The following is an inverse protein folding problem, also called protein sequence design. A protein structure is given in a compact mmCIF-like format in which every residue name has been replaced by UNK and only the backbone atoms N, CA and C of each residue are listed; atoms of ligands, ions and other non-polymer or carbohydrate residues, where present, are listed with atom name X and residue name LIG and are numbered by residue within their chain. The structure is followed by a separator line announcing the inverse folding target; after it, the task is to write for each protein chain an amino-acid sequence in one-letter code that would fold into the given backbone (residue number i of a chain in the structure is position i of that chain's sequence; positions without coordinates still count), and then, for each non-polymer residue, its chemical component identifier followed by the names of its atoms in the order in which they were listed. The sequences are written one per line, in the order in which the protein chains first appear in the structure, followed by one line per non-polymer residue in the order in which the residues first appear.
data_IF_146572137508
#
_entry.id   IF_146572137508
#
_cell.length_a   1.000
_cell.length_b   1.000
_cell.length_c   1.000
_cell.angle_alpha   90.00
_cell.angle_beta   90.00
_cell.angle_gamma   90.00
#
_symmetry.space_group_name_H-M   'P 1'
#
loop_
_entity.id
_entity.type
_entity.pdbx_description
1 polymer ?
#
# COMPACT_ATOMS: atom_id res chain seq x y z
N UNK A 1 -14.70 21.08 5.53
CA UNK A 1 -13.71 21.89 6.31
C UNK A 1 -12.16 21.26 6.12
N UNK A 2 -12.18 20.00 5.29
CA UNK A 2 -10.82 19.49 4.92
C UNK A 2 -10.04 19.91 4.29
N UNK A 3 -8.85 19.49 3.76
CA UNK A 3 -8.26 20.17 2.71
C UNK A 3 -7.81 18.55 1.87
N UNK A 4 -7.01 18.48 1.01
CA UNK A 4 -6.39 17.72 -0.12
C UNK A 4 -5.90 16.65 0.35
N UNK A 5 -5.08 17.00 1.88
CA UNK A 5 -4.49 15.95 2.01
C UNK A 5 -5.60 15.06 3.03
N UNK A 6 -6.27 15.46 3.91
CA UNK A 6 -7.25 14.99 4.35
C UNK A 6 -8.37 13.95 3.31
N UNK A 7 -8.66 14.59 2.23
CA UNK A 7 -8.98 13.43 1.14
C UNK A 7 -8.24 12.68 0.87
N UNK A 8 -6.69 12.91 0.57
CA UNK A 8 -5.76 11.76 0.19
C UNK A 8 -6.01 10.34 1.20
N UNK A 9 -5.66 10.88 2.41
CA UNK A 9 -5.87 9.97 3.58
C UNK A 9 -7.05 9.08 3.79
N UNK A 10 -8.33 10.02 3.54
CA UNK A 10 -9.81 9.36 3.40
C UNK A 10 -10.03 7.96 2.06
N UNK A 11 -9.73 8.53 1.23
CA UNK A 11 -9.42 7.90 -0.57
C UNK A 11 -8.31 6.37 -0.65
N UNK A 12 -7.21 7.01 -0.10
CA UNK A 12 -6.40 5.81 0.41
C UNK A 12 -6.61 4.39 1.69
N UNK A 13 -7.07 5.13 2.38
CA UNK A 13 -8.05 4.09 3.19
C UNK A 13 -9.34 3.57 2.79
N UNK A 14 -10.13 3.91 2.31
CA UNK A 14 -11.70 3.35 1.49
C UNK A 14 -10.66 3.37 0.25
N UNK A 15 -10.15 2.96 -0.61
CA UNK A 15 -9.53 2.16 -1.49
C UNK A 15 -9.11 0.53 -0.54
N UNK A 16 -8.07 1.16 0.28
CA UNK A 16 -7.80 -0.45 1.18
C UNK A 16 -8.42 -0.80 1.44
N UNK A 17 -10.13 -1.17 1.46
CA UNK A 17 -11.80 -1.38 1.79
C UNK A 17 -11.97 -1.95 0.88
N UNK A 18 -11.96 -1.07 -0.09
CA UNK A 18 -12.96 -1.61 -1.42
C UNK A 18 -12.26 -2.24 -2.31
N UNK A 19 -10.81 -2.05 -2.46
CA UNK A 19 -10.17 -2.55 -3.89
C UNK A 19 -9.29 -3.29 -2.99
N UNK A 20 -9.28 -4.46 -1.91
CA UNK A 20 -8.70 -5.57 -1.72
C UNK A 20 -7.61 -6.20 -2.63
N UNK A 21 -7.87 -6.21 -3.54
CA UNK A 21 -7.05 -6.97 -5.06
C UNK A 21 -6.03 -5.87 -5.29
N UNK A 22 -5.94 -4.90 -5.06
CA UNK A 22 -4.96 -3.42 -5.73
C UNK A 22 -4.52 -2.92 -4.47
N UNK A 23 -4.99 -2.97 -3.63
CA UNK A 23 -4.86 -1.66 -2.27
C UNK A 23 -4.78 -2.41 -0.84
N UNK A 24 -4.08 -1.58 0.23
CA UNK A 24 -4.30 -2.76 1.16
C UNK A 24 -3.45 -1.65 2.80
N UNK A 25 -4.29 -1.65 3.51
CA UNK A 25 -3.32 -1.39 5.26
C UNK A 25 -2.13 -2.33 5.16
N UNK A 26 -2.08 -3.56 4.89
CA UNK A 26 -0.80 -4.62 4.80
C UNK A 26 -0.03 -4.14 3.92
N UNK A 27 0.16 -2.96 3.26
CA UNK A 27 1.15 -2.63 2.55
C UNK A 27 1.70 -1.09 2.30
N UNK A 28 2.07 -0.71 1.66
CA UNK A 28 2.43 0.92 1.06
C UNK A 28 2.10 1.92 0.26
N UNK A 29 3.02 2.75 -0.03
CA UNK A 29 2.73 3.47 -0.82
C UNK A 29 3.58 4.67 -1.09
N UNK A 30 3.30 5.71 -1.90
CA UNK A 30 3.70 7.16 -2.06
C UNK A 30 2.78 8.02 -2.55
N UNK A 31 2.86 9.20 -1.66
CA UNK A 31 2.26 10.47 -2.10
C UNK A 31 3.07 11.20 -1.95
N UNK A 32 3.11 11.87 -3.46
CA UNK A 32 3.41 13.34 -4.42
C UNK A 32 2.63 14.68 -3.52
N UNK A 33 2.96 14.98 -2.71
CA UNK A 33 2.41 16.30 -2.00
C UNK A 33 3.36 17.66 -2.34
N UNK A 34 1.77 18.83 -3.12
CA UNK A 34 2.13 20.07 -3.15
C UNK A 34 1.60 21.07 -2.52
N UNK A 35 2.04 21.65 -1.40
CA UNK A 35 1.58 22.72 -0.63
C UNK A 35 2.44 23.88 -1.00
N UNK A 36 0.50 24.85 -2.26
CA UNK A 36 1.24 25.78 -3.25
C UNK A 36 1.74 27.34 -1.51
N UNK A 37 0.83 27.15 -1.01
CA UNK A 37 1.51 28.68 0.10
C UNK A 37 2.97 28.65 0.50
N UNK A 38 3.67 27.32 0.47
CA UNK A 38 4.75 27.03 0.77
C UNK A 38 5.97 27.18 -0.48
N UNK A 39 5.23 26.80 -2.05
CA UNK A 39 5.81 26.49 -3.18
C UNK A 39 6.94 25.32 -2.99
N UNK A 40 6.37 24.38 -2.25
CA UNK A 40 7.41 23.29 -2.10
C UNK A 40 6.23 21.84 -2.44
N UNK A 41 7.54 21.05 -2.89
CA UNK A 41 6.77 19.22 -3.50
C UNK A 41 7.87 18.46 -2.32
N UNK A 42 7.07 17.47 -1.69
CA UNK A 42 7.57 16.37 -1.02
C UNK A 42 6.93 15.23 -1.42
N UNK A 43 8.06 14.13 -1.88
CA UNK A 43 7.57 12.99 -1.78
C UNK A 43 7.61 12.36 -0.21
N UNK A 44 6.08 11.70 0.28
CA UNK A 44 6.04 10.95 0.96
C UNK A 44 6.00 9.64 0.90
N UNK A 45 7.29 8.90 1.26
CA UNK A 45 7.64 7.48 0.65
C UNK A 45 7.20 6.97 2.73
N UNK A 46 5.82 5.72 1.89
CA UNK A 46 4.88 4.94 3.16
C UNK A 46 5.68 3.25 2.35
N UNK A 47 6.71 3.46 1.89
CA UNK A 47 6.92 1.92 1.28
C UNK A 47 6.88 0.61 2.52
N UNK A 48 7.15 0.03 1.87
CA UNK A 48 7.09 -1.22 2.92
C UNK A 48 8.73 -1.58 3.24
N UNK A 49 9.05 -1.86 4.27
CA UNK A 49 10.36 -2.77 4.61
C UNK A 49 10.57 -4.06 4.65
N UNK A 50 11.57 -4.42 4.10
CA UNK A 50 11.94 -6.01 4.58
C UNK A 50 11.94 -6.01 5.94
N UNK A 51 11.81 -7.21 7.14
CA UNK A 51 12.06 -7.50 8.21
C UNK A 51 13.37 -7.53 8.51
N UNK A 52 13.66 -7.24 9.97
CA UNK A 52 14.97 -6.71 10.26
C UNK A 52 15.30 -8.02 10.11
N UNK A 53 15.71 -9.20 10.19
CA UNK A 53 15.96 -10.49 10.11
C UNK A 53 16.16 -11.07 8.56
N UNK A 54 15.77 -10.68 7.29
CA UNK A 54 15.54 -10.53 6.17
C UNK A 54 17.28 -10.70 5.82
N UNK A 55 17.82 -11.84 4.87
CA UNK A 55 19.38 -11.92 4.78
C UNK A 55 18.92 -11.95 3.23
N UNK A 56 19.88 -11.77 2.05
CA UNK A 56 20.45 -11.88 1.11
C UNK A 56 19.97 -13.21 0.42
N UNK A 57 19.25 -14.29 1.02
CA UNK A 57 19.63 -16.09 0.95
C UNK A 57 17.99 -16.06 1.67
N UNK A 58 17.11 -15.35 2.11
CA UNK A 58 15.86 -15.86 2.59
C UNK A 58 14.91 -16.33 1.67
N UNK A 59 14.95 -15.75 0.16
CA UNK A 59 13.71 -17.15 -0.54
C UNK A 59 14.89 -18.43 -1.54
N UNK A 60 16.35 -18.88 -0.91
CA UNK A 60 16.86 -19.83 -1.38
C UNK A 60 16.72 -21.18 -0.36
N UNK A 61 16.71 -22.10 -0.31
CA UNK A 61 17.30 -23.22 0.24
C UNK A 61 18.51 -23.41 0.41
N UNK A 62 18.42 -24.52 0.98
CA UNK A 62 19.78 -24.90 1.63
C UNK A 62 20.95 -25.45 1.12
N UNK A 63 20.83 -25.37 -0.33
CA UNK A 63 21.67 -26.23 -1.92
C UNK A 63 21.69 -24.71 -2.07
N UNK A 64 21.17 -23.19 -1.98
CA UNK A 64 20.70 -21.91 -2.93
C UNK A 64 20.27 -21.76 -3.89
N UNK A 65 20.00 -22.60 -4.00
CA UNK A 65 18.52 -22.32 -5.02
C UNK A 65 17.59 -22.00 -4.82
N UNK A 66 16.70 -20.69 -5.87
CA UNK A 66 15.28 -20.27 -5.27
C UNK A 66 14.57 -20.98 -4.74
N UNK A 67 13.77 -20.54 -3.99
CA UNK A 67 12.66 -21.90 -3.50
C UNK A 67 11.22 -20.85 -4.51
N UNK A 68 10.51 -21.49 -5.51
CA UNK A 68 9.45 -21.12 -6.28
C UNK A 68 8.41 -20.64 -6.13
N UNK A 69 8.29 -19.21 -5.80
CA UNK A 69 7.01 -18.31 -5.73
C UNK A 69 6.99 -17.85 -3.79
N UNK A 70 8.26 -17.94 -3.39
CA UNK A 70 8.87 -17.91 -1.90
C UNK A 70 8.68 -16.26 -1.49
N UNK A 71 9.11 -15.50 -2.57
CA UNK A 71 9.01 -13.70 -2.58
C UNK A 71 7.66 -13.62 -3.48
N UNK A 72 7.03 -14.25 -3.25
CA UNK A 72 5.31 -13.57 -3.82
C UNK A 72 4.21 -13.81 -2.92
N UNK A 73 4.19 -15.09 -2.44
CA UNK A 73 2.97 -16.19 -1.90
C UNK A 73 3.77 -16.18 -0.31
N UNK A 74 2.46 -16.04 0.83
CA UNK A 74 2.63 -16.61 1.71
C UNK A 74 3.64 -15.90 3.01
N UNK A 75 4.21 -15.45 4.05
CA UNK A 75 4.24 -14.79 5.27
C UNK A 75 5.74 -14.66 4.59
N UNK A 76 6.35 -15.47 4.40
CA UNK A 76 8.25 -14.71 4.22
C UNK A 76 8.20 -13.78 3.19
N UNK A 77 7.31 -12.88 2.04
CA UNK A 77 6.86 -12.58 1.05
C UNK A 77 6.36 -11.16 1.64
N UNK A 78 6.07 -11.21 2.40
CA UNK A 78 5.22 -9.61 3.38
C UNK A 78 6.12 -8.68 4.03
N UNK A 79 6.31 -7.49 3.76
CA UNK A 79 7.02 -6.69 4.40
C UNK A 79 6.10 -6.21 5.37
N UNK A 80 6.80 -5.31 5.95
CA UNK A 80 6.81 -4.51 6.88
C UNK A 80 5.83 -3.50 6.10
N UNK A 81 4.33 -3.16 6.76
CA UNK A 81 3.57 -2.39 6.29
C UNK A 81 3.70 -0.73 6.51
N UNK A 82 3.80 0.14 5.49
CA UNK A 82 3.89 1.27 5.39
C UNK A 82 2.50 2.45 5.47
N UNK A 83 1.75 1.83 4.54
CA UNK A 83 0.11 2.89 4.48
C UNK A 83 -0.07 3.13 5.95
N UNK A 84 -0.58 2.73 6.78
CA UNK A 84 -1.14 2.86 8.43
C UNK A 84 -0.20 4.04 8.77
N UNK A 85 1.09 4.36 8.65
CA UNK A 85 2.36 4.87 9.17
C UNK A 85 1.75 6.45 8.60
N UNK A 86 1.76 6.19 7.13
CA UNK A 86 1.59 7.33 6.35
C UNK A 86 0.58 8.26 6.09
N UNK A 87 -0.52 7.46 6.44
CA UNK A 87 -1.80 7.91 6.62
C UNK A 87 -2.02 9.10 8.26
N UNK A 88 -1.22 8.07 8.88
CA UNK A 88 -1.25 9.18 9.86
C UNK A 88 -0.71 10.18 10.26
N UNK A 89 0.87 10.43 9.52
CA UNK A 89 1.82 10.99 9.19
C UNK A 89 1.01 12.74 8.33
N UNK A 90 0.37 12.03 7.33
CA UNK A 90 -0.31 13.24 6.20
C UNK A 90 -1.51 13.78 7.42
N UNK A 91 -2.34 12.88 8.22
CA UNK A 91 -3.12 13.85 8.56
C UNK A 91 -2.44 14.60 10.10
N UNK A 92 -1.60 14.46 10.54
CA UNK A 92 -0.70 14.89 11.76
C UNK A 92 0.02 15.96 10.82
N UNK A 93 0.31 15.86 10.05
CA UNK A 93 1.46 17.32 9.79
C UNK A 93 0.83 18.02 8.63
N UNK A 94 -0.06 17.12 8.00
CA UNK A 94 -0.73 18.57 6.66
C UNK A 94 -2.27 18.47 5.97
N UNK A 95 -2.78 17.39 7.14
CA UNK A 95 -4.19 17.53 7.28
C UNK A 95 -4.85 18.47 8.51
N UNK A 96 -6.07 18.95 7.87
CA UNK A 96 -7.24 19.76 8.87
C UNK A 96 -7.89 18.95 9.72
N UNK A 97 -8.56 17.86 9.36
CA UNK A 97 -9.40 17.67 10.03
C UNK A 97 -8.49 15.98 10.99
N UNK A 98 -9.38 15.89 12.18
CA UNK A 98 -8.44 14.57 12.89
C UNK A 98 -8.49 13.60 12.31
N UNK A 99 -7.80 12.37 12.47
CA UNK A 99 -8.12 11.03 11.61
C UNK A 99 -8.78 10.28 11.92
N UNK A 100 -9.79 10.22 13.03
CA UNK A 100 -10.86 10.10 13.00
C UNK A 100 -11.84 9.98 12.35
N UNK A 101 -11.97 11.41 12.04
CA UNK A 101 -12.59 12.09 10.86
C UNK A 101 -12.79 11.29 9.31
N UNK A 102 -11.18 11.40 8.81
CA UNK A 102 -11.19 10.99 7.63
C UNK A 102 -10.76 9.35 7.39
N UNK A 103 -10.95 8.82 8.88
CA UNK A 103 -10.88 7.50 8.70
C UNK A 103 -12.22 6.83 8.68
N UNK A 104 -13.14 7.57 9.04
CA UNK A 104 -14.86 7.16 9.40
C UNK A 104 -15.30 6.36 8.35
N UNK A 105 -15.25 7.10 7.11
CA UNK A 105 -15.77 6.04 5.86
C UNK A 105 -15.22 4.77 5.94
N UNK A 106 -14.13 4.81 5.81
CA UNK A 106 -12.95 3.36 5.68
C UNK A 106 -13.59 2.52 6.66
N UNK A 107 -13.90 2.79 7.62
CA UNK A 107 -14.49 2.45 9.01
C UNK A 107 -16.27 1.84 8.41
N UNK A 108 -16.33 2.49 8.43
CA UNK A 108 -17.66 2.46 8.19
C UNK A 108 -18.10 1.31 6.84
N UNK A 109 -17.38 1.69 5.72
CA UNK A 109 -17.41 0.61 4.76
C UNK A 109 -17.02 -0.53 4.85
N UNK A 110 -15.85 -0.73 6.19
CA UNK A 110 -15.32 -2.25 6.00
C UNK A 110 -15.90 -2.60 7.04
N UNK A 111 -16.72 -2.50 8.44
CA UNK A 111 -18.01 -3.12 9.54
C UNK A 111 -19.26 -3.34 8.57
N UNK A 112 -19.62 -2.58 7.80
CA UNK A 112 -21.18 -2.66 6.99
C UNK A 112 -21.38 -3.61 5.82
N UNK A 113 -19.74 -3.34 5.25
CA UNK A 113 -19.60 -3.92 3.88
C UNK A 113 -19.96 -3.24 2.48
N UNK A 114 -19.74 -3.39 1.35
CA UNK A 114 -19.68 -3.14 0.49
C UNK A 114 -19.81 -3.96 -0.64
N UNK A 115 -20.65 -3.65 -2.09
CA UNK A 115 -20.89 -4.70 -2.82
C UNK A 115 -19.77 -5.27 -3.93
N UNK A 116 -19.23 -6.29 -3.58
CA UNK A 116 -18.10 -6.99 -4.54
C UNK A 116 -18.30 -6.61 -6.39
N UNK A 117 -17.26 -5.89 -7.08
CA UNK A 117 -17.50 -5.55 -8.04
C UNK A 117 -16.42 -6.03 -9.07
N UNK A 118 -16.64 -6.37 -10.60
CA UNK A 118 -16.14 -7.43 -11.18
C UNK A 118 -14.53 -7.41 -11.02
N UNK A 119 -13.64 -6.29 -11.25
CA UNK A 119 -12.71 -6.36 -10.57
C UNK A 119 -12.19 -6.90 -9.84
N UNK A 120 -12.79 -7.26 -8.41
CA UNK A 120 -12.75 -7.87 -7.10
C UNK A 120 -12.76 -9.34 -7.37
N UNK A 121 -13.83 -9.50 -8.11
CA UNK A 121 -13.86 -11.26 -8.78
C UNK A 121 -12.98 -11.69 -9.52
N UNK A 122 -11.89 -10.42 -10.82
CA UNK A 122 -11.28 -11.38 -11.39
C UNK A 122 -10.08 -11.30 -10.22
N UNK A 123 -9.54 -10.06 -9.55
CA UNK A 123 -8.72 -10.35 -8.82
C UNK A 123 -8.66 -11.78 -8.05
N UNK A 124 -9.72 -11.97 -7.12
CA UNK A 124 -9.97 -13.30 -6.37
C UNK A 124 -9.75 -14.25 -7.62
N UNK A 125 -10.25 -14.52 -8.66
CA UNK A 125 -10.55 -15.95 -9.60
C UNK A 125 -8.33 -16.15 -9.88
N UNK A 126 -7.88 -14.48 -10.26
CA UNK A 126 -6.43 -14.68 -10.50
C UNK A 126 -5.74 -15.68 -9.52
N UNK A 127 -6.54 -15.21 -8.29
CA UNK A 127 -5.45 -15.81 -7.08
C UNK A 127 -6.06 -17.02 -6.03
N UNK A 128 -7.38 -17.39 -6.86
CA UNK A 128 -7.87 -18.56 -6.08
C UNK A 128 -7.07 -19.50 -5.41
N UNK A 129 -6.07 -19.88 -5.80
CA UNK A 129 -5.39 -21.05 -5.51
C UNK A 129 -4.66 -20.97 -4.14
N UNK A 130 -4.01 -19.43 -4.45
CA UNK A 130 -3.48 -18.75 -3.41
C UNK A 130 -4.07 -18.41 -2.18
N UNK A 131 -5.54 -17.93 -2.60
CA UNK A 131 -6.07 -17.55 -1.36
C UNK A 131 -6.65 -18.83 -0.27
N UNK A 132 -6.92 -20.10 -1.11
CA UNK A 132 -7.62 -21.30 -0.58
C UNK A 132 -6.17 -21.76 1.00
N UNK A 133 -5.08 -21.56 0.34
CA UNK A 133 -4.03 -21.75 1.43
C UNK A 133 -3.89 -21.63 2.57
N UNK A 134 -4.69 -20.63 2.25
CA UNK A 134 -4.48 -19.07 3.59
C UNK A 134 -5.85 -19.44 4.62
N UNK A 135 -6.61 -20.07 5.36
CA UNK A 135 -7.12 -19.97 5.98
C UNK A 135 -8.25 -18.63 6.41
N UNK A 136 -7.60 -17.70 6.53
CA UNK A 136 -8.04 -16.18 7.15
C UNK A 136 -8.20 -15.90 5.87
N UNK A 137 -7.59 -15.63 4.92
CA UNK A 137 -7.87 -15.31 3.75
C UNK A 137 -8.55 -15.74 2.28
N UNK A 138 -8.76 -17.54 2.94
CA UNK A 138 -10.33 -17.93 2.11
C UNK A 138 -11.66 -17.68 2.93
N UNK A 139 -11.69 -17.47 4.32
CA UNK A 139 -12.59 -16.85 5.07
C UNK A 139 -13.15 -15.82 4.66
N UNK A 140 -12.20 -14.60 4.22
CA UNK A 140 -12.74 -13.46 4.20
C UNK A 140 -13.26 -13.13 2.28
N UNK A 141 -12.06 -13.76 1.89
CA UNK A 141 -12.40 -12.93 0.24
C UNK A 141 -13.13 -14.26 -0.33
N UNK A 142 -13.15 -15.48 -0.23
CA UNK A 142 -14.43 -16.39 -0.71
C UNK A 142 -15.45 -16.81 -0.31
N UNK A 143 -16.71 -17.16 -1.03
CA UNK A 143 -17.59 -17.46 -0.72
C UNK A 143 -18.08 -19.14 -0.98
N UNK A 144 -17.91 -19.58 0.20
CA UNK A 144 -18.08 -20.77 1.05
C UNK A 144 -16.71 -21.84 -0.14
N UNK A 145 -15.85 -21.25 -0.49
CA UNK A 145 -14.34 -21.99 -0.78
C UNK A 145 -14.40 -21.47 -2.56
N UNK A 146 -15.40 -20.54 -2.97
CA UNK A 146 -15.33 -20.48 -4.15
C UNK A 146 -15.33 -18.82 -4.38
N UNK A 147 -15.17 -18.37 -6.05
CA UNK A 147 -14.73 -17.00 -5.90
C UNK A 147 -16.36 -16.01 -5.85
N UNK A 148 -16.33 -15.28 -5.05
CA UNK A 148 -18.03 -14.21 -4.71
C UNK A 148 -18.38 -14.15 -5.64
N UNK A 149 -19.41 -13.64 -5.93
CA UNK A 149 -20.39 -13.27 -6.75
C UNK A 149 -20.22 -11.91 -7.20
N UNK A 150 -20.61 -11.36 -8.02
CA UNK A 150 -20.55 -9.83 -8.06
C UNK A 150 -21.91 -9.15 -7.48
N UNK A 151 -21.97 -7.62 -6.79
CA UNK A 151 -22.53 -7.71 -6.18
C UNK A 151 -23.20 -8.48 -4.82
N UNK A 152 -22.40 -9.26 -4.25
CA UNK A 152 -22.18 -9.80 -3.01
C UNK A 152 -21.60 -9.00 -2.04
N UNK A 153 -22.46 -8.73 -0.96
CA UNK A 153 -21.79 -7.93 0.18
C UNK A 153 -20.22 -8.44 1.18
N UNK A 154 -19.23 -7.62 1.02
CA UNK A 154 -18.33 -8.08 1.37
C UNK A 154 -18.05 -7.35 2.50
N UNK A 155 -17.84 -8.26 4.19
CA UNK A 155 -17.96 -7.42 5.04
C UNK A 155 -16.40 -7.59 5.76
N UNK A 156 -16.17 -6.71 6.42
CA UNK A 156 -14.57 -7.31 6.73
C UNK A 156 -14.30 -6.09 7.86
N UNK A 157 -14.99 -6.77 9.48
CA UNK A 157 -14.72 -6.62 10.55
C UNK A 157 -14.03 -6.31 11.00
N UNK A 158 -12.41 -7.27 10.99
CA UNK A 158 -11.33 -7.01 11.50
C UNK A 158 -10.35 -6.03 11.18
N UNK A 159 -10.97 -5.63 9.40
CA UNK A 159 -10.18 -4.40 9.12
C UNK A 159 -10.81 -3.28 9.97
N UNK A 160 -11.84 -3.00 9.84
CA UNK A 160 -12.86 -1.99 10.65
C UNK A 160 -12.49 -2.07 12.24
N UNK A 161 -12.14 -3.05 12.65
CA UNK A 161 -11.65 -3.02 14.21
C UNK A 161 -9.99 -1.90 14.35
N UNK A 162 -9.26 -3.02 13.38
CA UNK A 162 -8.11 -2.27 12.91
C UNK A 162 -7.57 -0.88 12.72
N UNK A 163 -8.90 -0.50 11.64
CA UNK A 163 -9.25 0.79 11.30
C UNK A 163 -9.20 2.17 12.44
N UNK A 164 -10.39 1.48 13.19
CA UNK A 164 -10.69 2.34 14.62
C UNK A 164 -9.64 2.34 15.98
N UNK A 165 -8.63 1.92 15.72
CA UNK A 165 -7.20 1.37 16.94
C UNK A 165 -6.51 2.66 16.17
N UNK A 166 -6.08 2.44 14.81
CA UNK A 166 -5.46 3.32 14.14
C UNK A 166 -6.32 4.71 14.20
N UNK A 167 -7.42 5.00 14.17
CA UNK A 167 -8.15 6.19 14.70
C UNK A 167 -8.12 7.07 15.40
N UNK A 168 -7.95 5.63 16.62
CA UNK A 168 -8.00 6.46 17.81
C UNK A 168 -6.46 6.25 18.60
N UNK A 169 -5.86 5.82 18.37
CA UNK A 169 -4.32 6.06 18.88
C UNK A 169 -3.12 6.45 18.10
N UNK A 170 -3.54 6.66 16.75
CA UNK A 170 -2.15 7.09 15.79
C UNK A 170 -1.43 6.11 15.46
N UNK A 171 -0.22 5.95 15.15
CA UNK A 171 0.79 5.03 14.99
C UNK A 171 0.68 4.03 15.74
N UNK A 172 0.71 4.35 17.01
CA UNK A 172 0.74 3.06 17.93
C UNK A 172 -0.65 2.20 17.56
N UNK A 173 -1.38 2.63 17.33
CA UNK A 173 -3.12 1.49 16.99
C UNK A 173 -2.56 0.53 16.18
N UNK A 174 -1.67 0.64 15.38
CA UNK A 174 -1.51 -0.53 14.02
C UNK A 174 0.30 -0.86 14.41
N UNK A 175 1.06 -0.37 15.24
CA UNK A 175 2.59 -0.57 15.40
C UNK A 175 3.16 -1.15 16.06
N UNK A 176 2.34 -1.10 17.23
CA UNK A 176 2.03 -1.50 19.09
C UNK A 176 0.82 -1.98 19.15
N UNK A 177 0.93 -2.48 20.81
CA UNK A 177 -0.16 -3.29 21.41
C UNK A 177 -0.91 -4.76 20.46
N UNK A 178 -1.96 -4.60 20.34
CA UNK A 178 -2.58 -5.51 19.98
C UNK A 178 -2.70 -6.41 18.81
N UNK A 179 -2.64 -4.97 17.46
CA UNK A 179 -2.30 -5.25 16.18
C UNK A 179 -1.04 -5.80 16.18
N UNK A 180 -0.02 -5.44 16.78
CA UNK A 180 1.50 -5.90 15.83
C UNK A 180 1.30 -6.84 16.62
N UNK A 181 0.91 -7.09 17.99
CA UNK A 181 1.14 -8.56 18.31
C UNK A 181 0.51 -9.64 18.01
N UNK A 182 -0.69 -9.51 17.05
CA UNK A 182 -1.18 -9.97 16.74
C UNK A 182 -0.70 -10.65 14.95
N UNK A 183 -0.44 -9.75 14.29
CA UNK A 183 0.28 -9.26 13.13
C UNK A 183 1.33 -10.23 13.41
N UNK A 184 2.04 -10.19 14.14
CA UNK A 184 4.06 -10.67 14.35
C UNK A 184 3.09 -12.10 14.81
N UNK A 185 2.15 -12.70 15.57
CA UNK A 185 1.98 -13.94 15.83
C UNK A 185 1.61 -14.79 14.46
N UNK A 186 0.54 -14.32 13.67
CA UNK A 186 0.13 -14.68 12.36
C UNK A 186 1.10 -15.02 11.81
N UNK A 187 2.08 -14.13 11.40
CA UNK A 187 3.22 -14.17 10.62
C UNK A 187 4.23 -15.39 11.07
N UNK A 188 4.53 -15.39 12.13
CA UNK A 188 5.37 -16.41 12.94
C UNK A 188 4.77 -17.72 13.17
N UNK A 189 3.71 -17.73 12.92
CA UNK A 189 3.21 -19.27 12.83
C UNK A 189 2.68 -19.71 11.52
N UNK A 190 2.75 -18.99 10.99
CA UNK A 190 2.68 -19.14 9.33
C UNK A 190 4.45 -19.52 8.50
N UNK A 191 5.21 -19.43 9.29
CA UNK A 191 6.98 -19.38 8.77
C UNK A 191 7.29 -17.92 8.30
N UNK A 192 7.07 -16.97 8.39
CA UNK A 192 7.28 -15.67 8.43
C UNK A 192 8.40 -15.43 9.42
N UNK A 193 8.83 -14.35 9.65
CA UNK A 193 10.18 -14.18 10.52
C UNK A 193 10.10 -12.07 10.85
N UNK A 194 9.04 -11.87 10.87
CA UNK A 194 8.83 -10.90 11.70
C UNK A 194 8.40 -10.73 13.13
N UNK A 195 9.60 -9.44 13.83
CA UNK A 195 9.25 -9.09 14.87
C UNK A 195 8.40 -7.93 15.85
N UNK A 196 8.06 -8.09 16.52
CA UNK A 196 7.56 -6.30 17.30
C UNK A 196 8.68 -5.52 17.09
N UNK A 197 9.47 -5.54 16.87
CA UNK A 197 10.72 -4.41 16.64
C UNK A 197 10.25 -4.08 15.45
N UNK A 198 10.39 -4.75 14.05
CA UNK A 198 10.08 -4.47 12.92
C UNK A 198 8.95 -3.63 12.93
N UNK A 199 7.88 -4.00 13.58
CA UNK A 199 6.47 -2.60 13.04
C UNK A 199 7.22 -1.54 14.24
N UNK A 200 7.59 -1.49 15.73
CA UNK A 200 8.06 -0.66 16.20
C UNK A 200 8.79 0.59 15.61
N UNK A 201 9.74 0.20 14.84
CA UNK A 201 11.18 0.90 14.54
C UNK A 201 10.31 1.52 12.87
N UNK A 202 9.16 1.02 12.40
CA UNK A 202 8.69 1.60 11.10
C UNK A 202 8.46 3.15 11.13
N UNK A 203 9.16 3.55 10.48
CA UNK A 203 8.62 5.25 9.74
C UNK A 203 8.57 5.55 9.04
N UNK A 204 8.25 6.52 8.25
CA UNK A 204 8.21 7.01 6.83
C UNK A 204 9.03 8.39 6.91
N UNK A 205 9.23 8.21 5.56
CA UNK A 205 10.68 9.00 5.11
C UNK A 205 9.55 10.18 4.51
N UNK A 206 9.61 11.59 4.64
CA UNK A 206 10.17 12.38 3.77
C UNK A 206 11.09 12.37 2.50
N UNK A 207 10.58 12.73 1.51
CA UNK A 207 11.55 12.64 0.38
C UNK A 207 11.92 14.04 -0.66
N UNK A 208 12.53 14.86 -1.05
CA UNK A 208 12.51 15.51 -2.05
C UNK A 208 12.13 14.59 -3.30
N UNK A 209 11.43 14.84 -4.26
CA UNK A 209 10.80 14.18 -5.33
C UNK A 209 12.13 14.59 -6.26
N UNK A 210 11.66 14.04 -7.70
CA UNK A 210 12.11 14.50 -8.87
C UNK A 210 11.68 15.60 -9.83
N UNK A 211 12.23 16.35 -10.00
CA UNK A 211 11.75 17.17 -11.28
C UNK A 211 12.51 16.98 -12.35
N UNK A 212 11.52 17.27 -13.67
CA UNK A 212 12.26 17.32 -14.93
C UNK A 212 11.16 18.42 -15.62
N UNK A 213 11.93 18.74 -16.59
CA UNK A 213 11.19 19.43 -17.55
C UNK A 213 11.06 19.19 -19.12
N UNK A 214 9.59 19.16 -19.78
CA UNK A 214 8.97 18.84 -20.95
C UNK A 214 7.75 20.06 -21.22
N UNK A 215 8.71 20.53 -22.84
CA UNK A 215 7.62 21.49 -23.71
C UNK A 215 7.69 22.77 -22.63
N UNK A 216 8.40 23.31 -22.09
CA UNK A 216 8.68 24.54 -21.68
C UNK A 216 7.56 24.30 -20.22
N UNK A 217 7.19 22.93 -19.60
CA UNK A 217 6.35 22.65 -18.36
C UNK A 217 7.44 21.64 -17.57
N UNK A 218 7.26 22.11 -16.26
CA UNK A 218 8.32 21.51 -14.49
C UNK A 218 7.12 20.11 -14.31
N UNK A 219 8.05 18.90 -14.70
CA UNK A 219 7.04 17.92 -14.47
C UNK A 219 8.03 17.30 -13.09
N UNK A 220 6.91 17.17 -11.93
CA UNK A 220 7.31 16.27 -10.77
C UNK A 220 6.97 15.16 -10.20
N UNK A 221 7.77 14.26 -10.06
CA UNK A 221 7.52 12.74 -10.18
C UNK A 221 8.48 12.01 -8.26
N UNK A 222 7.94 10.67 -8.52
CA UNK A 222 8.39 10.05 -7.02
C UNK A 222 9.91 10.00 -7.40
N UNK A 223 10.51 10.05 -6.26
CA UNK A 223 11.84 9.78 -6.61
C UNK A 223 12.34 8.15 -5.88
N UNK A 224 13.12 7.77 -5.94
CA UNK A 224 13.52 6.39 -5.42
C UNK A 224 13.03 6.48 -3.63
N UNK A 225 13.02 5.17 -3.47
CA UNK A 225 12.70 4.07 -4.08
C UNK A 225 12.09 3.27 -5.24
N UNK A 226 10.93 4.70 -5.48
CA UNK A 226 10.12 4.51 -7.19
C UNK A 226 10.74 4.85 -8.37
N UNK A 227 11.01 3.79 -9.17
CA UNK A 227 11.84 3.64 -10.69
C UNK A 227 11.16 4.79 -11.88
N UNK A 228 9.54 4.66 -11.34
CA UNK A 228 8.14 5.86 -12.13
C UNK A 228 8.79 6.80 -12.54
N UNK A 229 9.16 7.77 -11.63
CA UNK A 229 9.41 9.06 -11.90
C UNK A 229 11.10 9.12 -12.81
N UNK A 230 12.02 8.32 -12.22
CA UNK A 230 13.49 8.76 -12.97
C UNK A 230 12.83 8.34 -14.50
N UNK A 231 12.27 6.95 -14.45
CA UNK A 231 12.09 6.19 -15.96
C UNK A 231 10.89 7.26 -16.76
N UNK A 232 10.13 7.79 -16.11
CA UNK A 232 8.88 8.83 -16.76
C UNK A 232 9.64 10.32 -17.63
N UNK A 233 11.00 10.96 -16.33
CA UNK A 233 11.55 11.88 -17.02
C UNK A 233 12.83 11.49 -17.67
N UNK A 234 13.49 10.57 -17.93
CA UNK A 234 14.38 9.90 -18.63
C UNK A 234 13.48 9.88 -20.21
N UNK A 235 12.24 8.89 -20.18
CA UNK A 235 11.45 9.42 -21.38
C UNK A 235 10.97 10.95 -22.14
N UNK A 236 10.54 11.42 -21.33
CA UNK A 236 10.31 12.80 -21.74
C UNK A 236 11.22 13.66 -22.07
N UNK A 237 12.80 13.25 -21.68
CA UNK A 237 14.02 13.96 -22.27
C UNK A 237 14.57 13.48 -23.47
N UNK A 238 14.08 12.17 -23.53
CA UNK A 238 14.19 11.46 -24.69
C UNK A 238 13.49 11.93 -25.94
N UNK A 239 12.05 11.86 -25.71
CA UNK A 239 10.88 12.56 -26.71
C UNK A 239 11.29 13.84 -27.01
N UNK A 240 11.75 14.74 -26.06
CA UNK A 240 11.71 16.38 -26.70
C UNK A 240 13.00 16.66 -27.39
N UNK A 241 14.01 15.57 -27.37
CA UNK A 241 14.83 15.58 -28.52
C UNK A 241 14.71 14.80 -30.13
N UNK A 242 13.07 14.35 -30.11
CA UNK A 242 13.12 14.00 -31.28
C UNK A 242 12.20 14.76 -32.21
N UNK A 243 13.19 14.65 -33.45
CA UNK A 243 11.98 16.30 -34.30
C UNK A 243 10.66 15.80 -34.46
N UNK A 244 10.08 14.62 -34.04
CA UNK A 244 8.71 14.28 -34.43
C UNK A 244 8.29 13.44 -33.79
N UNK A 245 7.16 13.51 -32.54
CA UNK A 245 6.44 11.85 -32.40
C UNK A 245 4.98 11.99 -32.83
N UNK A 246 5.47 10.24 -32.66
CA UNK A 246 4.76 9.55 -34.14
C UNK A 246 4.67 8.51 -32.98
N UNK A 247 3.87 7.36 -32.80
CA UNK A 247 3.22 6.57 -32.30
C UNK A 247 4.51 5.23 -32.43
N UNK A 248 5.63 5.41 -33.72
CA UNK A 248 6.55 4.51 -33.72
C UNK A 248 7.54 4.90 -32.47
N UNK A 249 8.07 6.34 -32.32
CA UNK A 249 8.66 6.97 -31.47
C UNK A 249 8.47 6.63 -30.15
N UNK A 250 7.08 6.84 -29.93
CA UNK A 250 6.88 6.38 -28.70
C UNK A 250 6.91 4.94 -27.81
N UNK A 251 6.66 3.85 -29.23
CA UNK A 251 7.68 2.82 -28.77
C UNK A 251 9.00 2.54 -28.29
N UNK A 252 10.02 3.02 -29.27
CA UNK A 252 11.06 3.05 -29.29
C UNK A 252 11.63 3.63 -27.74
N UNK A 253 10.97 4.70 -26.71
CA UNK A 253 11.47 5.42 -25.98
C UNK A 253 11.18 4.92 -24.63
#
# INVERSE_FOLDING_TARGET
GGNAFDAAVTVSAVLAVVEPQGSGIGGGGFWLLHEADKKRSIMLDGRERAPLRATATLYQDEHGKVIKGASKNGPLAAGIPGLPAALVHLSEHYGKLPLKTTLAPAINLARHGFPVNSQLVAGVKARLSVLKQYPASSDQFLSKGSVPKEGMILIQEDLAKTLQLLASKGHAGFYDGEVASKLVSAVQKNGGIWHLQDLKQYQVVERAPIVGHFKGKTVVSAAPPSSGGVVLIAMLNIIELLPEISPHTIVEV
#
